data_IF_216052257623
#
_entry.id   IF_216052257623
#
_cell.length_a   1.000
_cell.length_b   1.000
_cell.length_c   1.000
_cell.angle_alpha   90.00
_cell.angle_beta   90.00
_cell.angle_gamma   90.00
#
_symmetry.space_group_name_H-M   'P 1'
#
loop_
_entity.id
_entity.type
_entity.pdbx_description
1 polymer ?
#
# COMPACT_ATOMS: atom_id res chain seq x y z
N UNK A 1 13.77 -2.94 -19.41
CA UNK A 1 15.73 -2.32 -18.99
C UNK A 1 15.52 -1.93 -17.05
N UNK A 2 15.28 -1.07 -16.56
CA UNK A 2 15.74 -0.72 -15.09
C UNK A 2 15.25 -1.98 -14.25
N UNK A 3 14.46 -2.29 -13.95
CA UNK A 3 13.86 -3.54 -13.35
C UNK A 3 14.61 -4.82 -13.47
N UNK A 4 14.39 -5.25 -14.49
CA UNK A 4 15.30 -6.19 -15.23
C UNK A 4 16.97 -6.34 -14.95
N UNK A 5 17.23 -5.35 -15.28
CA UNK A 5 19.00 -5.08 -14.72
C UNK A 5 19.00 -4.91 -13.10
N UNK A 6 17.93 -5.09 -12.49
CA UNK A 6 18.71 -5.33 -11.06
C UNK A 6 17.52 -6.66 -10.33
N UNK A 7 16.62 -7.35 -10.84
CA UNK A 7 15.79 -8.11 -10.17
C UNK A 7 15.62 -9.37 -11.26
N UNK A 8 16.45 -10.51 -11.08
CA UNK A 8 16.16 -11.34 -12.24
C UNK A 8 14.52 -11.91 -12.40
N UNK A 9 13.98 -11.75 -12.93
CA UNK A 9 12.81 -11.91 -13.55
C UNK A 9 12.02 -13.91 -13.20
N UNK A 10 13.34 -14.86 -13.29
CA UNK A 10 13.02 -15.75 -12.95
C UNK A 10 13.06 -16.18 -10.99
N UNK A 11 13.78 -15.18 -10.66
CA UNK A 11 14.02 -15.50 -9.12
C UNK A 11 12.71 -14.51 -8.35
N UNK A 12 12.31 -15.34 -7.26
CA UNK A 12 11.34 -14.79 -6.34
C UNK A 12 11.85 -13.21 -5.97
N UNK A 13 10.86 -12.21 -6.06
CA UNK A 13 11.24 -10.84 -5.38
C UNK A 13 9.87 -10.31 -5.16
N UNK A 14 9.90 -9.02 -4.17
CA UNK A 14 8.93 -7.91 -4.30
C UNK A 14 9.39 -7.02 -4.16
N UNK A 15 9.26 -6.16 -4.25
CA UNK A 15 10.06 -4.41 -4.32
C UNK A 15 8.69 -3.45 -3.72
N UNK A 16 8.54 -2.97 -2.08
CA UNK A 16 7.72 -2.38 -1.44
C UNK A 16 7.83 -1.20 -2.50
N UNK A 17 6.84 -0.14 -2.51
CA UNK A 17 6.95 1.22 -3.43
C UNK A 17 6.10 1.75 -2.43
N UNK A 18 5.32 1.59 -1.46
CA UNK A 18 4.87 2.40 -0.06
C UNK A 18 5.87 2.78 0.84
N UNK A 19 5.12 4.17 1.68
CA UNK A 19 6.01 3.80 2.85
C UNK A 19 4.35 4.32 3.90
N UNK A 20 4.73 4.43 4.86
CA UNK A 20 3.56 5.01 6.20
C UNK A 20 4.26 5.09 7.17
N UNK A 21 3.56 6.08 8.19
CA UNK A 21 4.23 6.01 9.49
C UNK A 21 4.57 5.22 10.54
N UNK A 22 5.27 4.37 9.89
CA UNK A 22 6.13 2.86 10.59
C UNK A 22 7.30 3.28 10.71
N UNK A 23 8.20 3.00 12.12
CA UNK A 23 9.47 2.53 11.53
C UNK A 23 9.56 1.56 10.83
N UNK A 24 11.17 1.70 9.96
CA UNK A 24 10.85 0.46 8.56
C UNK A 24 12.31 0.03 9.02
N UNK A 25 12.84 -1.12 10.16
CA UNK A 25 13.86 -2.13 9.74
C UNK A 25 13.90 -2.30 8.67
N UNK A 26 15.37 -1.52 8.19
CA UNK A 26 15.94 -2.44 6.77
C UNK A 26 17.64 -2.96 6.73
N UNK A 27 17.74 -3.32 6.39
CA UNK A 27 19.56 -3.81 5.80
C UNK A 27 20.22 -3.81 4.32
N UNK A 28 21.27 -3.54 4.51
CA UNK A 28 21.67 -3.38 3.14
C UNK A 28 21.00 -4.68 2.17
N UNK A 29 20.84 -4.07 0.86
CA UNK A 29 20.83 -5.20 -0.61
C UNK A 29 21.97 -5.22 -1.41
N UNK A 30 22.17 -6.43 -1.94
CA UNK A 30 22.94 -6.41 -3.02
C UNK A 30 22.44 -5.60 -4.39
N UNK A 31 21.13 -4.87 -4.65
CA UNK A 31 20.40 -4.46 -5.26
C UNK A 31 21.06 -3.11 -5.49
N UNK A 32 21.67 -2.93 -7.22
CA UNK A 32 21.86 -1.41 -7.50
C UNK A 32 21.21 -0.29 -7.41
N UNK A 33 21.45 1.02 -6.42
CA UNK A 33 20.36 2.23 -6.58
C UNK A 33 19.51 2.42 -8.03
N UNK A 34 18.68 3.25 -8.42
CA UNK A 34 17.92 3.38 -9.81
C UNK A 34 17.69 5.07 -9.21
N UNK A 35 17.90 6.12 -9.57
CA UNK A 35 17.42 7.16 -9.70
C UNK A 35 17.43 7.91 -8.13
N UNK A 36 18.40 7.86 -7.86
CA UNK A 36 18.51 8.48 -5.98
C UNK A 36 17.59 7.29 -5.10
N UNK A 37 17.29 6.28 -5.82
CA UNK A 37 16.32 5.79 -4.90
C UNK A 37 17.53 3.95 -4.09
N UNK A 38 17.49 3.57 -3.23
CA UNK A 38 17.99 2.48 -2.77
C UNK A 38 16.83 1.24 -2.79
N UNK A 39 17.11 0.32 -2.40
CA UNK A 39 16.57 -0.84 -2.48
C UNK A 39 16.97 -1.92 -0.89
N UNK A 40 17.16 -1.28 -0.07
CA UNK A 40 17.85 -2.37 1.33
C UNK A 40 16.22 -3.37 1.51
N UNK A 41 16.40 -4.67 1.89
CA UNK A 41 16.19 -5.56 2.47
C UNK A 41 15.05 -5.02 3.65
N UNK A 42 13.65 -5.62 3.14
CA UNK A 42 12.76 -5.50 4.30
C UNK A 42 12.68 -6.30 5.42
N UNK A 43 13.38 -6.08 6.67
CA UNK A 43 13.58 -6.69 7.90
C UNK A 43 12.15 -6.43 8.65
N UNK A 44 11.70 -5.37 8.97
CA UNK A 44 10.01 -5.16 9.81
C UNK A 44 8.85 -6.35 9.17
N UNK A 45 8.46 -6.29 10.17
CA UNK A 45 6.63 -6.40 9.58
C UNK A 45 5.83 -5.14 8.85
N UNK A 46 5.30 -5.41 8.08
CA UNK A 46 4.58 -3.99 7.65
C UNK A 46 3.27 -4.51 7.04
N UNK A 47 2.16 -3.60 7.36
CA UNK A 47 1.02 -3.62 6.68
C UNK A 47 0.59 -2.37 5.22
N UNK A 48 -0.07 -2.61 4.59
CA UNK A 48 -0.61 -1.86 3.14
C UNK A 48 0.15 -2.68 1.68
N UNK A 49 -0.54 -2.63 0.91
CA UNK A 49 -0.36 -2.66 -0.53
C UNK A 49 -0.71 -1.57 -1.38
N UNK A 50 -0.82 -0.90 -1.14
CA UNK A 50 -1.13 0.43 -1.89
C UNK A 50 -0.05 0.31 -2.73
N UNK A 51 1.05 0.16 -2.77
CA UNK A 51 2.28 0.07 -3.78
C UNK A 51 3.20 -0.92 -4.00
N UNK A 52 3.06 -1.88 -4.93
CA UNK A 52 4.52 -2.90 -4.29
C UNK A 52 4.76 -3.47 -6.13
N UNK A 53 6.19 -3.59 -6.11
CA UNK A 53 6.16 -5.05 -7.33
C UNK A 53 5.99 -6.63 -7.17
N UNK A 54 5.83 -7.13 -7.67
CA UNK A 54 5.87 -8.72 -6.92
C UNK A 54 6.42 -9.55 -8.64
N UNK A 55 7.13 -10.08 -8.53
CA UNK A 55 7.45 -11.38 -9.58
C UNK A 55 6.83 -12.52 -9.63
N UNK A 56 6.38 -12.91 -10.61
CA UNK A 56 5.45 -13.86 -11.03
C UNK A 56 5.94 -15.32 -10.37
N UNK A 57 7.25 -15.40 -10.14
CA UNK A 57 7.37 -16.63 -9.50
C UNK A 57 7.26 -16.34 -7.51
N UNK A 58 7.03 -14.79 -6.83
CA UNK A 58 6.57 -14.94 -5.84
C UNK A 58 5.50 -14.70 -5.95
N UNK A 59 4.13 -14.30 -6.85
CA UNK A 59 2.80 -14.50 -7.11
C UNK A 59 2.63 -16.29 -6.85
N UNK A 60 2.86 -16.79 -7.19
CA UNK A 60 2.88 -18.07 -7.63
C UNK A 60 3.43 -18.98 -6.53
N UNK A 61 4.11 -18.90 -5.53
CA UNK A 61 4.47 -18.90 -4.28
C UNK A 61 3.20 -18.49 -3.12
N UNK A 62 2.79 -17.15 -3.46
CA UNK A 62 1.73 -17.18 -2.59
C UNK A 62 0.75 -17.20 -2.77
N UNK A 63 0.29 -17.57 -4.05
CA UNK A 63 -1.33 -18.65 -4.21
C UNK A 63 -1.30 -19.62 -4.01
N UNK A 64 0.02 -20.28 -4.27
CA UNK A 64 0.04 -22.19 -4.20
C UNK A 64 -0.39 -22.33 -2.49
N UNK A 65 0.64 -21.15 -1.68
CA UNK A 65 0.57 -21.69 0.14
C UNK A 65 -1.14 -21.08 0.62
N UNK A 66 -1.31 -19.93 -0.52
CA UNK A 66 -3.07 -19.52 0.15
C UNK A 66 -4.08 -20.77 0.12
N UNK A 67 -3.76 -21.75 -1.24
CA UNK A 67 -4.64 -22.64 -2.02
C UNK A 67 -4.52 -23.90 -0.42
N UNK A 68 -3.65 -23.79 0.14
CA UNK A 68 -3.43 -25.18 1.18
C UNK A 68 -3.69 -24.57 2.73
N UNK A 69 -3.80 -23.47 2.80
CA UNK A 69 -3.95 -22.77 3.88
C UNK A 69 -4.91 -23.33 4.58
N UNK A 70 -5.26 -23.20 6.38
CA UNK A 70 -6.65 -23.72 6.66
C UNK A 70 -6.87 -22.09 6.95
N UNK A 71 -8.49 -21.92 7.12
CA UNK A 71 -9.14 -20.64 6.91
C UNK A 71 -8.70 -19.59 8.42
N UNK A 72 -8.73 -20.71 9.02
CA UNK A 72 -8.26 -19.98 10.50
C UNK A 72 -7.07 -19.34 10.78
N UNK A 73 -5.84 -19.78 10.05
CA UNK A 73 -4.64 -19.24 9.90
C UNK A 73 -4.78 -18.50 8.44
N UNK A 74 -5.56 -17.80 7.67
CA UNK A 74 -5.54 -16.76 6.41
C UNK A 74 -5.60 -15.60 7.77
N UNK A 75 -4.77 -14.47 6.73
CA UNK A 75 -4.99 -13.03 7.39
C UNK A 75 -4.77 -11.98 6.69
N UNK A 76 -5.05 -11.10 6.68
CA UNK A 76 -4.47 -9.98 6.03
C UNK A 76 -3.48 -9.97 5.19
N UNK A 77 -3.83 -9.91 3.57
CA UNK A 77 -2.88 -10.39 2.43
C UNK A 77 -1.70 -9.49 2.34
N UNK A 78 -1.33 -8.17 3.29
CA UNK A 78 -0.66 -7.34 3.07
C UNK A 78 0.39 -7.60 4.49
N UNK A 79 -0.32 -8.35 5.08
CA UNK A 79 0.45 -9.06 6.75
C UNK A 79 1.09 -9.95 6.18
N UNK A 80 0.73 -11.02 5.11
CA UNK A 80 1.06 -12.68 4.54
C UNK A 80 2.36 -11.89 3.39
N UNK A 81 2.42 -11.23 2.69
CA UNK A 81 3.14 -10.63 1.75
C UNK A 81 4.27 -9.92 2.86
N UNK A 82 4.29 -9.18 3.90
CA UNK A 82 5.46 -8.36 4.47
C UNK A 82 5.95 -8.63 5.69
N UNK A 83 5.32 -9.68 6.09
CA UNK A 83 5.59 -10.45 7.55
C UNK A 83 6.76 -11.44 7.19
N UNK A 84 7.19 -12.30 8.62
CA UNK A 84 7.71 -13.46 8.36
C UNK A 84 6.35 -14.69 8.81
N UNK A 85 5.48 -13.99 8.90
CA UNK A 85 4.34 -15.21 8.91
C UNK A 85 4.45 -16.59 8.03
N UNK A 86 5.25 -16.05 6.67
CA UNK A 86 4.92 -17.51 5.71
C UNK A 86 6.54 -17.60 5.52
N UNK A 87 6.87 -18.87 5.91
CA UNK A 87 8.67 -19.22 5.07
C UNK A 87 8.78 -18.65 3.50
N UNK A 88 9.28 -17.79 3.69
CA UNK A 88 9.30 -17.29 2.11
C UNK A 88 10.32 -18.33 1.37
N UNK A 89 11.52 -18.63 2.11
CA UNK A 89 12.60 -19.99 0.98
C UNK A 89 13.43 -18.87 1.04
N UNK A 90 13.74 -17.46 1.50
CA UNK A 90 14.74 -17.17 0.68
C UNK A 90 14.35 -15.57 -0.30
N UNK A 91 12.92 -15.81 -0.42
CA UNK A 91 12.68 -14.89 -1.31
C UNK A 91 12.68 -13.11 -0.70
N UNK A 92 13.38 -12.43 -1.53
CA UNK A 92 13.85 -10.80 -1.66
C UNK A 92 13.02 -9.56 -1.75
N UNK A 93 12.48 -9.71 -0.66
CA UNK A 93 11.92 -8.39 -0.28
C UNK A 93 12.57 -7.11 0.18
N UNK A 94 12.44 -6.08 -0.90
CA UNK A 94 12.91 -4.99 -0.51
C UNK A 94 11.78 -3.75 -0.22
N UNK A 95 12.18 -2.52 0.52
CA UNK A 95 11.30 -1.59 0.66
C UNK A 95 12.45 -0.64 -0.54
N UNK A 96 11.60 0.01 -1.50
CA UNK A 96 12.16 1.32 -1.73
C UNK A 96 12.11 2.67 -1.13
N UNK A 97 13.89 3.17 -1.24
CA UNK A 97 13.46 4.41 -0.13
C UNK A 97 14.47 5.32 -1.28
N UNK A 98 13.69 6.28 -0.81
CA UNK A 98 12.48 6.97 -0.49
C UNK A 98 11.51 6.51 -1.58
N UNK A 99 10.33 6.03 -0.60
CA UNK A 99 9.30 5.18 -0.99
C UNK A 99 8.75 6.32 -2.17
N UNK A 100 7.61 5.72 -3.58
CA UNK A 100 6.75 6.41 -3.94
C UNK A 100 5.35 7.02 -3.94
N UNK A 101 4.62 6.03 -3.03
CA UNK A 101 3.67 6.25 -2.65
C UNK A 101 3.52 5.86 -0.51
N UNK A 102 2.15 6.60 -0.48
CA UNK A 102 2.03 6.49 0.89
C UNK A 102 0.55 6.14 1.05
N UNK A 103 0.17 5.60 1.78
CA UNK A 103 -1.54 5.32 2.25
C UNK A 103 -2.43 6.57 2.10
N UNK A 104 -3.36 6.50 1.64
CA UNK A 104 -4.12 8.45 1.50
C UNK A 104 -4.69 8.54 3.24
N UNK A 105 -4.63 7.62 4.02
CA UNK A 105 -5.29 7.43 5.29
C UNK A 105 -4.21 8.09 5.91
N UNK A 106 -3.16 7.75 6.08
CA UNK A 106 -1.97 8.65 6.88
C UNK A 106 -1.36 9.50 6.39
N UNK A 107 -1.94 10.38 5.48
CA UNK A 107 -2.06 11.65 5.10
C UNK A 107 -2.59 12.60 5.95
N UNK A 108 -1.91 13.71 6.39
CA UNK A 108 -2.91 14.63 6.99
C UNK A 108 -4.38 14.71 6.30
N UNK A 109 -5.19 15.21 6.80
CA UNK A 109 -6.41 14.65 5.73
C UNK A 109 -7.03 15.95 5.16
N UNK A 110 -6.45 15.88 4.19
CA UNK A 110 -7.06 16.85 2.52
C UNK A 110 -8.45 16.24 2.61
N UNK A 111 -8.78 15.60 2.89
CA UNK A 111 -10.13 14.73 2.44
C UNK A 111 -10.82 15.21 3.63
N UNK A 112 -10.15 15.01 4.84
CA UNK A 112 -11.67 15.50 6.18
C UNK A 112 -11.88 16.83 5.71
N UNK A 113 -10.74 17.75 5.48
CA UNK A 113 -11.09 18.88 5.31
C UNK A 113 -11.98 19.05 4.10
N UNK A 114 -12.02 18.70 2.70
CA UNK A 114 -13.11 18.72 2.07
C UNK A 114 -14.90 17.44 2.35
N UNK A 115 -14.05 16.65 2.66
CA UNK A 115 -15.56 15.76 3.47
C UNK A 115 -16.67 17.13 4.50
N UNK A 116 -15.69 17.62 5.46
CA UNK A 116 -16.59 18.11 6.50
C UNK A 116 -16.75 19.66 5.78
N UNK A 117 -16.11 20.00 4.72
CA UNK A 117 -16.57 21.29 3.98
C UNK A 117 -17.71 21.11 3.23
N UNK A 118 -17.99 19.50 2.80
CA UNK A 118 -19.07 18.84 1.67
C UNK A 118 -20.07 19.01 2.74
N UNK A 119 -20.04 18.43 4.17
CA UNK A 119 -21.29 18.30 5.10
C UNK A 119 -21.14 19.65 5.68
N UNK A 120 -20.68 20.71 5.89
CA UNK A 120 -21.31 22.91 6.29
C UNK A 120 -22.13 22.64 4.77
N UNK A 121 -21.15 22.72 3.62
CA UNK A 121 -21.91 23.43 2.63
C UNK A 121 -23.12 22.35 1.84
N UNK A 122 -23.27 20.78 2.88
CA UNK A 122 -25.28 20.43 2.55
C UNK A 122 -25.52 21.35 3.34
N UNK A 123 -26.25 22.51 2.23
CA UNK A 123 -27.57 22.70 2.88
C UNK A 123 -28.42 21.85 3.63
N UNK A 124 -29.16 21.86 4.44
CA UNK A 124 -30.34 20.70 4.66
C UNK A 124 -31.31 20.68 3.23
N UNK A 125 -32.22 19.80 2.85
CA UNK A 125 -33.23 19.84 1.59
C UNK A 125 -34.19 20.83 2.41
N UNK A 126 -34.14 21.01 3.77
CA UNK A 126 -35.20 21.94 4.91
C UNK A 126 -35.05 23.05 3.92
N UNK A 127 -33.25 24.12 4.56
CA UNK A 127 -33.14 25.11 3.63
C UNK A 127 -33.72 25.16 2.45
N UNK A 128 -33.38 24.25 1.74
CA UNK A 128 -33.19 24.79 0.22
C UNK A 128 -34.83 24.63 -0.24
N UNK A 129 -35.96 23.70 0.29
CA UNK A 129 -37.26 24.05 0.03
C UNK A 129 -37.80 25.35 0.87
N UNK A 130 -37.24 25.51 1.68
CA UNK A 130 -38.08 26.78 2.05
C UNK A 130 -37.60 27.73 1.43
N UNK A 131 -36.38 28.18 0.69
CA UNK A 131 -36.42 29.91 0.29
C UNK A 131 -37.12 29.11 -1.52
N UNK A 132 -37.19 28.07 -1.84
CA UNK A 132 -38.12 27.58 -3.09
C UNK A 132 -39.39 28.23 -2.60
N UNK A 133 -40.14 28.02 -1.74
CA UNK A 133 -41.13 28.21 -1.54
C UNK A 133 -41.49 29.83 -0.79
N UNK A 134 -40.29 30.28 -0.39
CA UNK A 134 -40.43 31.75 -0.39
C UNK A 134 -40.21 32.80 -1.38
N UNK A 135 -39.78 32.32 -2.57
CA UNK A 135 -39.80 32.79 -3.73
C UNK A 135 -40.80 32.76 -4.39
N UNK A 136 -41.99 31.81 -4.57
CA UNK A 136 -42.75 31.58 -5.23
C UNK A 136 -43.71 32.56 -4.62
N UNK A 137 -43.47 33.43 -3.58
CA UNK A 137 -44.76 34.29 -3.08
C UNK A 137 -44.62 35.26 -2.80
N UNK A 138 -43.96 35.66 -4.00
CA UNK A 138 -44.69 37.59 -4.06
C UNK A 138 -44.73 37.58 -5.43
#
# INVERSE_FOLDING_TARGET
AWLQERFDPDSAFIVRLETMFMHVLTSPSGVADYCGRAFPLLESEHWGTAGYIISRKAMRFFLDRFAVLPSERLKAVDWMLFSSFLDKGGMTVCQLTPALCVQSETLPSQLKNGRQESYRNRRSPKVLLKRALGKIGR
#
